data_IF_175102269189
#
_entry.id   IF_175102269189
#
_cell.length_a   1.000
_cell.length_b   1.000
_cell.length_c   1.000
_cell.angle_alpha   90.00
_cell.angle_beta   90.00
_cell.angle_gamma   90.00
#
_symmetry.space_group_name_H-M   'P 1'
#
loop_
_entity.id
_entity.type
_entity.pdbx_description
1 polymer ?
#
# COMPACT_ATOMS: atom_id res chain seq x y z
N UNK A 1 22.44 97.92 21.38
CA UNK A 1 22.63 97.25 20.07
C UNK A 1 23.50 95.99 19.54
N UNK A 2 22.44 95.19 19.08
CA UNK A 2 23.04 93.89 17.69
C UNK A 2 24.32 93.17 18.19
N UNK A 3 23.43 91.98 18.46
CA UNK A 3 23.86 90.85 17.36
C UNK A 3 24.99 89.70 17.77
N UNK A 4 24.75 88.96 17.35
CA UNK A 4 25.13 87.34 17.40
C UNK A 4 26.19 86.72 18.01
N UNK A 5 26.31 85.01 18.37
CA UNK A 5 27.19 84.59 18.48
C UNK A 5 26.42 82.67 18.55
N UNK A 6 26.23 82.22 17.64
CA UNK A 6 26.40 80.45 18.07
C UNK A 6 27.33 80.15 19.48
N UNK A 7 26.55 78.97 19.90
CA UNK A 7 27.64 77.99 20.19
C UNK A 7 26.79 76.90 21.19
N UNK A 8 26.63 75.72 20.77
CA UNK A 8 27.10 74.15 21.36
C UNK A 8 25.71 73.46 21.89
N UNK A 9 25.18 73.09 21.24
CA UNK A 9 24.17 71.63 22.17
C UNK A 9 24.93 70.91 22.97
N UNK A 10 24.25 70.62 24.41
CA UNK A 10 24.39 69.48 25.02
C UNK A 10 22.60 69.40 25.99
N UNK A 11 22.34 68.96 25.69
CA UNK A 11 20.90 68.14 26.55
C UNK A 11 20.88 66.93 26.48
N UNK A 12 21.19 66.87 27.61
CA UNK A 12 20.67 64.91 28.04
C UNK A 12 19.71 64.44 27.57
N UNK A 13 19.46 63.33 26.51
CA UNK A 13 18.15 62.79 26.57
C UNK A 13 17.75 61.86 27.58
N UNK A 14 16.67 61.27 27.68
CA UNK A 14 16.41 60.57 28.99
C UNK A 14 16.37 58.86 28.59
N UNK A 15 16.34 57.68 29.13
CA UNK A 15 16.45 56.84 28.37
C UNK A 15 15.08 56.57 28.62
N UNK A 16 14.88 55.90 27.36
CA UNK A 16 13.31 55.10 26.76
C UNK A 16 13.21 54.00 27.69
N UNK A 17 13.13 54.07 28.17
CA UNK A 17 12.10 52.71 29.21
C UNK A 17 11.57 51.76 27.99
N UNK A 18 12.51 50.83 27.57
CA UNK A 18 12.10 49.61 26.80
C UNK A 18 10.64 48.82 27.62
N UNK A 19 10.14 49.26 27.14
CA UNK A 19 8.58 48.21 27.49
C UNK A 19 8.67 47.34 26.83
N UNK A 20 9.09 45.78 28.13
CA UNK A 20 8.55 44.64 27.82
C UNK A 20 7.36 43.96 27.70
N UNK A 21 7.26 43.96 26.11
CA UNK A 21 6.03 43.06 25.95
C UNK A 21 5.96 41.85 26.84
N UNK A 22 5.70 41.95 27.54
CA UNK A 22 5.69 40.45 28.56
C UNK A 22 4.27 39.62 27.88
N UNK A 23 4.76 38.57 27.63
CA UNK A 23 4.19 37.38 26.48
C UNK A 23 3.80 36.57 28.03
N UNK A 24 2.39 37.01 27.67
CA UNK A 24 1.25 36.19 28.69
C UNK A 24 1.11 34.81 28.04
N UNK A 25 1.68 34.23 28.21
CA UNK A 25 1.78 32.30 27.79
C UNK A 25 1.09 32.13 29.49
N UNK A 26 -0.48 31.92 28.55
CA UNK A 26 -1.61 31.42 29.63
C UNK A 26 -1.23 30.13 29.48
N UNK A 27 -0.92 29.41 30.86
CA UNK A 27 -0.77 28.35 30.69
C UNK A 27 -1.66 27.01 30.33
N UNK A 28 -1.36 26.28 29.45
CA UNK A 28 -2.68 25.64 29.18
C UNK A 28 -3.43 24.79 29.98
N UNK A 29 -4.72 25.14 30.54
CA UNK A 29 -5.76 24.55 31.27
C UNK A 29 -5.44 22.62 31.10
N UNK A 30 -4.39 22.20 31.74
CA UNK A 30 -4.47 20.40 31.59
C UNK A 30 -5.97 20.32 32.34
N UNK A 31 -6.66 20.32 31.23
CA UNK A 31 -8.27 19.57 31.21
C UNK A 31 -7.74 17.99 31.17
N UNK A 32 -7.83 17.16 32.56
CA UNK A 32 -7.12 15.89 32.21
C UNK A 32 -8.44 15.12 31.57
N UNK A 33 -7.89 14.46 30.53
CA UNK A 33 -8.51 13.81 29.25
C UNK A 33 -8.60 12.69 30.32
N UNK A 34 -10.12 12.38 31.12
CA UNK A 34 -10.54 11.88 31.96
C UNK A 34 -11.45 10.90 30.88
N UNK A 35 -10.38 10.20 29.43
CA UNK A 35 -11.21 8.95 29.24
C UNK A 35 -10.12 7.60 29.64
N UNK A 36 -10.78 6.35 30.11
CA UNK A 36 -9.66 4.99 29.38
C UNK A 36 -9.03 5.48 28.14
N UNK A 37 -7.81 4.94 28.56
CA UNK A 37 -7.24 4.70 26.89
C UNK A 37 -8.12 3.73 26.18
N UNK A 38 -8.21 4.50 24.72
CA UNK A 38 -9.05 3.69 23.78
C UNK A 38 -8.36 2.25 23.78
N UNK A 39 -8.42 1.57 23.24
CA UNK A 39 -8.67 -0.44 23.32
C UNK A 39 -9.04 -0.72 22.58
N UNK A 40 -7.78 -1.30 21.43
CA UNK A 40 -8.21 -1.89 20.57
C UNK A 40 -8.46 -3.32 20.47
N UNK A 41 -8.98 -3.70 19.39
CA UNK A 41 -9.23 -5.19 19.75
C UNK A 41 -8.60 -6.22 18.82
N UNK A 42 -7.27 -6.40 19.03
CA UNK A 42 -6.77 -7.21 17.73
C UNK A 42 -6.49 -8.58 18.11
N UNK A 43 -6.01 -9.19 16.27
CA UNK A 43 -6.12 -10.72 16.40
C UNK A 43 -4.82 -11.39 16.04
N UNK A 44 -4.08 -12.04 16.73
CA UNK A 44 -3.03 -12.78 16.68
C UNK A 44 -2.83 -14.16 15.73
N UNK A 45 -3.85 -14.79 16.08
CA UNK A 45 -3.61 -15.88 14.99
C UNK A 45 -5.45 -16.25 14.91
N UNK A 46 -5.96 -17.08 14.32
CA UNK A 46 -7.28 -17.29 13.92
C UNK A 46 -8.07 -17.33 14.79
N UNK A 47 -7.92 -17.67 16.36
CA UNK A 47 -9.04 -17.62 17.55
C UNK A 47 -8.36 -17.34 18.22
N UNK A 48 -6.63 -15.95 18.09
CA UNK A 48 -6.45 -15.60 19.70
C UNK A 48 -6.57 -14.11 19.02
N UNK A 49 -7.26 -13.50 19.79
CA UNK A 49 -7.34 -12.45 20.43
C UNK A 49 -7.51 -11.56 21.36
N UNK A 50 -6.95 -10.32 21.88
CA UNK A 50 -7.04 -9.44 22.91
C UNK A 50 -7.12 -8.20 22.74
N UNK A 51 -8.01 -7.45 23.84
CA UNK A 51 -7.55 -6.13 23.97
C UNK A 51 -6.04 -5.14 24.29
N UNK A 52 -5.66 -4.42 23.48
CA UNK A 52 -4.83 -3.80 23.75
C UNK A 52 -4.63 -2.07 23.84
N UNK A 53 -4.17 -1.31 24.49
CA UNK A 53 -3.73 0.19 23.84
C UNK A 53 -3.06 0.20 22.90
N UNK A 54 -3.07 1.58 22.81
CA UNK A 54 -2.32 2.11 21.21
C UNK A 54 -1.04 2.00 21.52
N UNK A 55 -0.22 2.49 22.78
CA UNK A 55 1.31 1.72 23.04
C UNK A 55 1.43 0.03 23.08
N UNK A 56 0.40 -0.70 23.70
CA UNK A 56 1.04 -2.22 23.52
C UNK A 56 0.29 -2.44 21.81
N UNK A 57 -0.16 -2.22 20.65
CA UNK A 57 -0.02 -2.42 19.57
C UNK A 57 0.98 -2.20 18.62
N UNK A 58 2.19 -0.87 19.38
CA UNK A 58 2.98 -0.93 18.61
C UNK A 58 4.13 -1.26 19.12
N UNK A 59 4.22 -1.58 20.55
CA UNK A 59 4.97 -2.89 21.26
C UNK A 59 5.15 -4.06 20.93
N UNK A 60 4.15 -4.78 20.17
CA UNK A 60 4.47 -5.62 18.86
C UNK A 60 4.45 -5.64 18.05
N UNK A 61 4.17 -4.43 16.86
CA UNK A 61 4.70 -4.37 16.37
C UNK A 61 6.40 -4.33 15.66
N UNK A 62 7.11 -3.77 17.12
CA UNK A 62 8.58 -3.44 17.24
C UNK A 62 9.24 -4.80 17.51
N UNK A 63 8.31 -5.58 18.42
CA UNK A 63 8.60 -6.92 18.31
C UNK A 63 8.46 -8.12 17.13
N UNK A 64 8.09 -7.62 15.99
CA UNK A 64 7.73 -7.94 14.88
C UNK A 64 6.71 -9.05 14.83
N UNK A 65 5.63 -8.68 15.51
CA UNK A 65 4.49 -9.31 15.84
C UNK A 65 3.27 -8.80 15.16
N UNK A 66 3.15 -9.70 14.03
CA UNK A 66 1.71 -9.05 12.64
C UNK A 66 0.28 -9.65 13.84
N UNK A 67 -0.85 -8.62 13.05
CA UNK A 67 -2.27 -8.66 14.10
C UNK A 67 -2.89 -8.09 12.69
N UNK A 68 -4.13 -8.39 12.82
CA UNK A 68 -5.36 -7.59 12.89
C UNK A 68 -5.92 -7.05 13.48
N UNK A 69 -6.33 -5.78 13.40
CA UNK A 69 -7.09 -4.86 14.06
C UNK A 69 -8.29 -5.00 14.18
N UNK A 70 -9.38 -5.53 14.97
CA UNK A 70 -10.74 -6.02 14.30
C UNK A 70 -11.19 -5.38 15.42
N UNK A 71 -11.11 -4.01 15.75
CA UNK A 71 -11.64 -3.24 16.47
C UNK A 71 -13.28 -2.82 15.78
N UNK A 72 -13.12 -2.66 14.35
CA UNK A 72 -14.20 -2.07 13.51
C UNK A 72 -15.15 -3.14 13.28
N UNK A 73 -14.47 -4.46 13.35
CA UNK A 73 -15.52 -5.59 12.68
C UNK A 73 -16.89 -5.81 13.45
N UNK A 74 -17.95 -5.68 12.49
CA UNK A 74 -19.12 -5.63 13.04
C UNK A 74 -19.61 -6.67 13.73
N UNK A 75 -18.99 -8.30 13.02
CA UNK A 75 -19.42 -8.95 13.50
C UNK A 75 -18.91 -9.61 14.56
N UNK A 76 -19.13 -9.60 15.90
CA UNK A 76 -18.32 -9.90 17.40
C UNK A 76 -18.06 -11.57 17.16
N UNK A 77 -18.95 -12.16 16.31
CA UNK A 77 -19.09 -13.70 16.32
C UNK A 77 -18.26 -13.92 15.40
N UNK A 78 -18.06 -13.17 14.05
CA UNK A 78 -16.89 -13.55 12.89
C UNK A 78 -15.61 -14.37 13.07
N UNK A 79 -15.89 -15.57 12.53
CA UNK A 79 -14.71 -16.14 12.49
C UNK A 79 -13.91 -16.76 11.13
N UNK A 80 -12.81 -16.05 10.95
CA UNK A 80 -12.36 -16.48 9.67
C UNK A 80 -12.29 -18.20 9.70
N UNK A 81 -12.72 -19.22 10.08
CA UNK A 81 -12.67 -20.05 9.86
C UNK A 81 -13.99 -20.70 9.54
N UNK A 82 -14.87 -19.32 9.58
CA UNK A 82 -16.52 -20.28 9.06
C UNK A 82 -16.46 -20.04 7.70
N UNK A 83 -16.21 -19.26 7.08
CA UNK A 83 -16.07 -18.86 5.84
C UNK A 83 -15.74 -20.20 4.90
N UNK A 84 -16.60 -20.68 4.24
CA UNK A 84 -16.69 -21.58 3.26
C UNK A 84 -15.57 -20.60 2.50
N UNK A 85 -14.73 -21.77 1.74
CA UNK A 85 -13.46 -21.18 1.06
C UNK A 85 -14.24 -20.96 -0.44
N UNK A 86 -13.95 -19.85 -1.09
CA UNK A 86 -14.65 -20.08 -2.69
C UNK A 86 -13.44 -20.72 -3.33
N UNK A 87 -13.94 -21.63 -3.89
CA UNK A 87 -13.43 -22.82 -4.71
C UNK A 87 -12.97 -21.42 -6.40
N UNK A 88 -11.84 -21.84 -6.99
CA UNK A 88 -11.64 -21.32 -8.16
C UNK A 88 -10.84 -21.81 -8.56
N UNK A 89 -11.43 -22.72 -10.05
CA UNK A 89 -10.66 -22.93 -10.99
C UNK A 89 -9.35 -22.20 -11.75
N UNK A 90 -7.79 -21.96 -11.68
CA UNK A 90 -7.18 -21.20 -12.06
C UNK A 90 -6.30 -22.07 -13.17
N UNK A 91 -6.22 -21.35 -14.36
CA UNK A 91 -5.81 -21.86 -15.67
C UNK A 91 -4.63 -22.87 -14.93
N UNK A 92 -4.63 -23.90 -15.89
CA UNK A 92 -3.52 -24.97 -15.43
C UNK A 92 -2.09 -24.49 -16.47
N UNK A 93 -1.83 -23.70 -17.33
CA UNK A 93 -1.22 -22.63 -17.82
C UNK A 93 -1.61 -21.19 -18.53
N UNK A 94 -0.34 -20.90 -19.16
CA UNK A 94 -0.42 -19.05 -19.68
C UNK A 94 -0.72 -19.29 -21.07
N UNK A 95 -1.64 -18.41 -21.30
CA UNK A 95 -1.74 -18.40 -23.07
C UNK A 95 -2.05 -17.46 -23.91
N UNK A 96 -1.64 -16.40 -22.62
CA UNK A 96 -2.04 -14.71 -23.75
C UNK A 96 -0.40 -14.24 -23.94
N UNK A 97 0.58 -15.16 -24.42
CA UNK A 97 2.31 -14.78 -23.80
C UNK A 97 2.40 -13.83 -25.57
N UNK A 98 1.55 -13.92 -26.44
CA UNK A 98 1.72 -13.33 -27.73
C UNK A 98 1.15 -11.99 -27.72
N UNK A 99 -0.13 -11.73 -26.94
CA UNK A 99 -0.92 -10.22 -26.79
C UNK A 99 0.03 -9.76 -25.76
N UNK A 100 0.54 -10.30 -24.73
CA UNK A 100 1.42 -9.60 -23.65
C UNK A 100 2.63 -9.44 -24.20
N UNK A 101 3.38 -9.67 -24.99
CA UNK A 101 4.64 -9.78 -25.41
C UNK A 101 4.75 -7.43 -25.45
N UNK A 102 4.17 -7.19 -26.67
CA UNK A 102 4.16 -5.39 -27.09
C UNK A 102 3.70 -4.96 -25.14
N UNK A 103 2.73 -5.31 -24.60
CA UNK A 103 2.27 -5.15 -23.70
C UNK A 103 3.46 -4.96 -22.65
N UNK A 104 4.33 -5.72 -22.23
CA UNK A 104 5.26 -6.11 -21.47
C UNK A 104 6.17 -4.89 -21.38
N UNK A 105 6.67 -4.66 -23.05
CA UNK A 105 7.79 -3.50 -23.73
C UNK A 105 7.04 -2.68 -23.24
N UNK A 106 6.26 -1.95 -22.99
CA UNK A 106 5.69 -0.74 -22.64
C UNK A 106 5.91 -0.32 -20.81
N UNK A 107 6.11 -1.49 -20.12
CA UNK A 107 6.49 -1.37 -18.55
C UNK A 107 8.16 -0.38 -18.62
N UNK A 108 7.52 0.67 -17.55
CA UNK A 108 8.98 1.73 -17.72
C UNK A 108 9.46 1.52 -16.35
N UNK A 109 10.74 1.51 -16.36
CA UNK A 109 11.25 1.48 -14.81
C UNK A 109 11.68 3.02 -14.71
N UNK A 110 11.58 3.99 -15.73
CA UNK A 110 11.34 5.61 -15.50
C UNK A 110 10.28 5.93 -14.73
N UNK A 111 9.28 5.41 -14.73
CA UNK A 111 7.69 5.67 -14.59
C UNK A 111 7.85 5.35 -13.05
N UNK A 112 8.16 3.81 -12.83
CA UNK A 112 8.24 3.33 -11.56
C UNK A 112 9.28 4.59 -10.64
N UNK A 113 10.06 5.02 -10.86
CA UNK A 113 11.37 5.82 -10.64
C UNK A 113 11.04 6.44 -10.04
N UNK A 114 10.26 7.70 -11.04
CA UNK A 114 9.37 8.96 -10.55
C UNK A 114 8.42 8.73 -9.84
N UNK A 115 7.58 8.11 -10.07
CA UNK A 115 6.74 8.12 -9.04
C UNK A 115 7.16 7.58 -7.61
N UNK A 116 7.51 6.76 -7.72
CA UNK A 116 8.02 6.23 -6.11
C UNK A 116 9.18 7.90 -5.71
N UNK A 117 10.12 7.88 -6.32
CA UNK A 117 10.86 9.18 -5.81
C UNK A 117 9.88 10.43 -4.94
N UNK A 118 8.92 10.51 -5.96
CA UNK A 118 7.52 11.95 -5.56
C UNK A 118 6.76 11.20 -4.21
N UNK A 119 6.94 9.89 -4.33
CA UNK A 119 5.84 9.40 -3.47
C UNK A 119 6.27 9.42 -2.23
N UNK A 120 7.20 8.90 -2.36
CA UNK A 120 8.64 8.61 -0.77
C UNK A 120 9.23 10.49 -0.29
N UNK A 121 8.74 11.35 -1.49
CA UNK A 121 9.16 12.63 -0.61
C UNK A 121 8.02 13.41 0.29
N UNK A 122 7.24 12.74 1.00
CA UNK A 122 5.80 13.06 1.75
C UNK A 122 6.60 12.79 2.69
N UNK A 123 6.25 13.87 3.63
CA UNK A 123 7.08 13.35 4.99
C UNK A 123 6.97 11.64 5.94
N UNK A 124 5.70 11.93 6.04
CA UNK A 124 5.32 10.15 6.13
C UNK A 124 4.28 9.68 5.39
N UNK A 125 3.63 8.97 5.19
CA UNK A 125 2.28 8.97 4.42
C UNK A 125 1.38 7.71 5.60
N UNK A 126 1.72 8.13 6.97
CA UNK A 126 1.15 7.34 8.32
C UNK A 126 -0.43 8.09 7.85
N UNK A 127 -1.39 6.83 7.90
CA UNK A 127 -2.95 6.86 7.47
C UNK A 127 -3.67 8.08 8.70
N UNK A 128 -3.61 8.44 9.89
CA UNK A 128 -3.90 9.05 10.10
C UNK A 128 -2.83 11.21 9.86
N UNK A 129 -2.11 10.65 8.96
CA UNK A 129 -1.18 12.07 8.84
C UNK A 129 -2.07 13.18 7.78
N UNK A 130 -1.80 14.29 7.71
CA UNK A 130 -2.03 14.94 6.55
C UNK A 130 -1.29 15.20 5.34
N UNK A 131 -0.34 14.74 5.42
CA UNK A 131 0.69 14.30 4.61
C UNK A 131 0.43 12.63 4.15
N UNK A 132 -0.09 12.20 4.79
CA UNK A 132 -1.26 10.75 4.30
C UNK A 132 -2.12 10.82 3.48
N UNK A 133 -3.25 11.68 4.00
CA UNK A 133 -3.96 12.30 2.88
C UNK A 133 -3.30 12.67 1.44
N UNK A 134 -2.66 13.63 1.45
CA UNK A 134 -1.86 14.42 0.54
C UNK A 134 -1.61 13.60 -0.15
N UNK A 135 -0.56 12.33 0.42
CA UNK A 135 -0.11 11.27 -0.54
C UNK A 135 -1.04 10.45 -1.18
N UNK A 136 -2.10 10.09 -0.78
CA UNK A 136 -3.41 9.50 -1.56
C UNK A 136 -3.92 10.32 -2.63
N UNK A 137 -4.28 11.31 -1.83
CA UNK A 137 -4.59 12.36 -3.06
C UNK A 137 -3.89 12.43 -4.27
N UNK A 138 -2.36 12.35 -4.23
CA UNK A 138 -1.99 12.23 -5.54
C UNK A 138 -1.46 11.26 -6.20
N UNK A 139 -1.89 10.13 -5.17
CA UNK A 139 -1.64 8.62 -5.86
C UNK A 139 -3.24 8.32 -6.78
N UNK A 140 -3.98 8.83 -6.13
CA UNK A 140 -5.07 8.60 -7.12
C UNK A 140 -5.00 9.48 -8.37
N UNK A 141 -4.77 11.29 -8.29
CA UNK A 141 -4.34 11.32 -9.68
C UNK A 141 -3.85 11.04 -10.88
N UNK A 142 -2.49 10.28 -10.44
CA UNK A 142 -1.50 9.27 -11.27
C UNK A 142 -2.93 8.56 -11.77
N UNK A 143 -3.46 7.64 -10.48
CA UNK A 143 -4.57 6.57 -11.54
C UNK A 143 -5.58 7.74 -12.17
N UNK A 144 -5.99 8.70 -12.06
CA UNK A 144 -6.89 9.29 -13.20
C UNK A 144 -6.00 9.74 -14.39
N UNK A 145 -5.05 10.19 -13.82
CA UNK A 145 -4.17 10.49 -15.32
C UNK A 145 -3.75 9.38 -16.26
N UNK A 146 -3.54 8.63 -15.72
CA UNK A 146 -3.75 6.82 -16.30
C UNK A 146 -4.83 6.53 -17.07
N UNK A 147 -5.83 6.99 -16.47
CA UNK A 147 -7.22 6.87 -17.12
C UNK A 147 -7.70 7.74 -18.21
N UNK A 148 -6.99 8.38 -18.17
CA UNK A 148 -7.14 9.66 -18.99
C UNK A 148 -6.30 9.71 -19.93
N UNK A 149 -5.34 9.23 -19.89
CA UNK A 149 -4.01 9.61 -20.59
C UNK A 149 -4.35 7.86 -21.81
N UNK A 150 -4.92 7.02 -21.76
CA UNK A 150 -5.49 6.17 -22.53
C UNK A 150 -6.58 5.95 -22.88
N UNK A 151 -7.06 7.13 -22.90
CA UNK A 151 -8.58 7.02 -23.14
C UNK A 151 -9.78 5.94 -22.53
N UNK A 152 -9.24 5.22 -21.94
CA UNK A 152 -10.27 4.15 -21.40
C UNK A 152 -11.28 4.72 -20.86
N UNK A 153 -11.26 6.02 -20.19
CA UNK A 153 -12.48 6.02 -19.47
C UNK A 153 -13.75 6.20 -20.65
N UNK A 154 -13.65 6.21 -21.99
CA UNK A 154 -14.48 6.28 -22.82
C UNK A 154 -15.14 5.00 -22.40
N UNK A 155 -14.61 4.03 -21.69
CA UNK A 155 -14.95 2.61 -21.70
C UNK A 155 -15.22 1.79 -20.29
N UNK A 156 -15.80 2.97 -19.56
CA UNK A 156 -16.08 2.80 -18.04
C UNK A 156 -14.87 2.09 -17.07
N UNK A 157 -14.05 2.74 -17.53
CA UNK A 157 -12.50 2.50 -16.65
C UNK A 157 -13.27 3.67 -15.61
N UNK A 158 -12.99 3.43 -13.92
CA UNK A 158 -13.53 4.67 -13.37
C UNK A 158 -12.10 4.07 -12.11
N UNK A 159 -11.94 5.39 -11.63
CA UNK A 159 -11.38 5.56 -10.22
C UNK A 159 -11.89 5.58 -9.33
N UNK A 160 -12.25 5.10 -7.64
CA UNK A 160 -12.93 5.72 -6.93
C UNK A 160 -11.96 5.75 -5.35
N UNK A 161 -12.78 6.68 -4.51
CA UNK A 161 -11.89 6.51 -2.90
C UNK A 161 -12.83 5.71 -2.40
N UNK A 162 -12.63 4.74 -1.68
CA UNK A 162 -12.66 4.19 -0.47
C UNK A 162 -12.53 4.74 0.68
N UNK A 163 -13.60 5.83 1.38
CA UNK A 163 -13.59 6.79 2.58
C UNK A 163 -13.27 5.97 3.71
N UNK A 164 -12.45 6.44 4.60
CA UNK A 164 -12.00 5.68 6.26
C UNK A 164 -12.71 7.00 7.01
N UNK A 165 -12.64 6.56 8.34
CA UNK A 165 -12.41 7.04 9.20
C UNK A 165 -11.62 8.19 10.04
N UNK A 166 -10.26 7.65 9.40
CA UNK A 166 -8.87 8.56 9.56
C UNK A 166 -8.61 8.96 9.08
N UNK A 167 -9.16 9.68 7.26
CA UNK A 167 -8.71 10.48 7.06
C UNK A 167 -8.42 10.16 5.65
N UNK A 168 -7.48 9.34 5.75
CA UNK A 168 -6.51 8.63 4.37
C UNK A 168 -7.63 7.68 3.78
N UNK A 169 -7.89 7.68 2.99
CA UNK A 169 -8.57 6.69 2.06
C UNK A 169 -8.25 5.81 1.16
N UNK A 170 -8.06 4.50 1.28
CA UNK A 170 -7.68 3.76 0.24
C UNK A 170 -8.53 4.14 -1.57
N UNK A 171 -7.59 3.66 -2.44
CA UNK A 171 -8.08 3.43 -3.62
C UNK A 171 -8.79 2.33 -4.21
N UNK A 172 -9.48 2.62 -5.08
CA UNK A 172 -10.33 1.03 -6.34
C UNK A 172 -10.27 2.22 -7.37
N UNK A 173 -9.51 1.66 -8.53
CA UNK A 173 -9.73 1.72 -9.57
C UNK A 173 -10.28 -0.15 -10.49
N UNK A 174 -11.30 0.61 -11.31
CA UNK A 174 -11.82 -0.89 -11.42
C UNK A 174 -12.08 -0.42 -13.47
N UNK A 175 -11.58 -2.01 -14.17
CA UNK A 175 -11.87 -2.33 -15.37
C UNK A 175 -12.88 -2.96 -15.80
N UNK A 176 -13.86 -2.54 -16.44
CA UNK A 176 -14.83 -3.76 -16.08
C UNK A 176 -15.00 -4.79 -17.00
N UNK A 177 -14.72 -6.10 -16.66
CA UNK A 177 -15.35 -7.05 -17.81
C UNK A 177 -16.64 -7.33 -18.17
N UNK A 178 -16.78 -8.52 -19.07
CA UNK A 178 -18.01 -8.98 -19.37
C UNK A 178 -19.12 -9.55 -17.68
N UNK A 179 -18.27 -9.57 -17.01
CA UNK A 179 -19.02 -10.64 -15.59
C UNK A 179 -18.59 -9.36 -15.02
N UNK A 180 -19.31 -9.94 -13.54
CA UNK A 180 -19.00 -9.34 -12.29
C UNK A 180 -18.12 -10.32 -11.54
N UNK A 181 -16.88 -11.11 -12.12
CA UNK A 181 -16.47 -11.93 -11.43
C UNK A 181 -15.03 -11.02 -11.48
N UNK A 182 -14.63 -10.54 -10.18
CA UNK A 182 -13.41 -9.83 -10.15
C UNK A 182 -12.28 -10.36 -9.65
N UNK A 183 -10.99 -9.97 -10.28
CA UNK A 183 -9.52 -9.91 -10.03
C UNK A 183 -9.19 -8.68 -10.09
N UNK A 184 -8.36 -8.80 -7.97
CA UNK A 184 -7.76 -7.94 -7.36
C UNK A 184 -6.47 -8.02 -7.74
N UNK A 185 -5.64 -6.80 -7.60
CA UNK A 185 -4.33 -6.86 -7.44
C UNK A 185 -4.29 -5.69 -6.23
N UNK A 186 -3.41 -5.65 -5.47
CA UNK A 186 -3.38 -4.89 -4.38
C UNK A 186 -1.52 -4.59 -4.02
N UNK A 187 -1.94 -3.60 -2.89
CA UNK A 187 -0.63 -2.87 -2.36
C UNK A 187 -1.23 -1.97 -1.63
N UNK A 188 -0.14 -2.09 -0.69
CA UNK A 188 -0.82 -0.90 0.55
C UNK A 188 -0.08 0.46 0.21
N UNK A 189 -0.54 1.49 0.69
CA UNK A 189 -0.09 3.00 0.27
C UNK A 189 0.83 3.62 1.22
N UNK A 190 0.47 3.41 2.84
CA UNK A 190 0.04 3.82 3.90
C UNK A 190 2.24 3.93 4.28
N UNK A 191 2.92 4.96 5.25
CA UNK A 191 3.96 3.92 6.00
C UNK A 191 4.36 4.31 7.18
N UNK A 192 4.92 3.79 7.79
CA UNK A 192 5.59 4.16 9.57
C UNK A 192 6.45 4.34 9.78
N UNK A 193 7.14 4.68 11.07
CA UNK A 193 8.11 5.21 11.75
C UNK A 193 8.06 4.18 12.95
N UNK A 194 8.18 3.26 13.14
CA UNK A 194 8.21 2.25 14.78
C UNK A 194 8.64 3.08 16.28
N UNK A 195 9.26 4.40 16.02
CA UNK A 195 9.78 4.52 16.99
C UNK A 195 9.18 5.74 17.30
N UNK A 196 8.35 7.01 16.53
CA UNK A 196 7.49 7.67 16.31
C UNK A 196 6.40 7.49 14.92
N UNK A 197 5.55 6.73 15.27
CA UNK A 197 4.94 6.30 13.54
C UNK A 197 4.03 7.61 13.47
N UNK A 198 3.45 8.59 13.50
CA UNK A 198 2.95 9.52 13.79
C UNK A 198 4.10 10.88 13.40
N UNK A 199 4.87 11.32 13.65
CA UNK A 199 5.89 12.18 13.89
C UNK A 199 7.35 11.89 13.04
N UNK A 200 7.71 10.95 13.38
CA UNK A 200 8.96 10.72 12.14
C UNK A 200 8.63 10.47 10.72
N UNK A 201 9.67 10.95 9.88
CA UNK A 201 9.94 10.97 8.81
C UNK A 201 9.79 9.03 8.28
N UNK A 202 8.92 8.75 7.59
CA UNK A 202 8.95 7.36 6.93
C UNK A 202 8.88 7.01 5.31
N UNK A 203 9.64 7.40 5.16
CA UNK A 203 9.65 7.17 3.80
C UNK A 203 8.96 5.99 2.94
N UNK A 204 8.92 5.12 3.47
CA UNK A 204 8.15 3.71 3.47
C UNK A 204 8.93 3.32 1.77
N UNK A 205 10.01 3.63 1.03
CA UNK A 205 10.26 3.66 -0.22
C UNK A 205 9.84 1.71 -0.66
N UNK A 206 10.17 1.13 0.27
CA UNK A 206 10.08 -0.86 -0.51
C UNK A 206 9.00 -1.03 0.41
N UNK A 207 8.32 -0.38 1.33
CA UNK A 207 7.37 -1.15 2.30
C UNK A 207 6.62 0.34 2.59
N UNK A 208 5.32 -0.09 1.54
CA UNK A 208 4.95 -0.29 0.32
C UNK A 208 5.11 0.52 -0.93
N UNK A 209 5.83 1.61 -0.72
CA UNK A 209 6.26 2.78 -1.67
C UNK A 209 6.38 1.57 -3.34
N UNK A 210 7.34 0.79 -3.42
CA UNK A 210 7.75 0.18 -4.58
C UNK A 210 6.50 -0.81 -4.63
N UNK A 211 5.56 -1.92 -4.55
CA UNK A 211 4.40 -2.25 -4.68
C UNK A 211 3.27 -1.29 -4.67
N UNK A 212 3.15 -0.14 -4.17
CA UNK A 212 2.40 0.71 -5.18
C UNK A 212 2.61 1.26 -6.23
N UNK A 213 3.79 1.93 -6.72
CA UNK A 213 4.45 1.91 -8.22
C UNK A 213 3.88 0.95 -9.01
N UNK A 214 4.51 -0.20 -8.33
CA UNK A 214 4.70 -1.56 -9.53
C UNK A 214 3.40 -1.57 -9.99
N UNK A 215 2.34 -1.81 -8.76
CA UNK A 215 0.74 -2.08 -9.68
C UNK A 215 0.20 -0.99 -10.04
N UNK A 216 0.62 0.26 -10.33
CA UNK A 216 0.20 1.36 -10.46
C UNK A 216 0.76 1.35 -12.07
N UNK A 217 2.39 1.39 -12.27
CA UNK A 217 2.48 0.77 -13.78
C UNK A 217 2.23 -0.33 -14.73
N UNK A 218 1.74 -1.44 -13.85
CA UNK A 218 1.25 -2.56 -14.38
C UNK A 218 -0.20 -1.80 -15.11
N UNK A 219 -1.07 -1.25 -14.39
CA UNK A 219 -2.07 -0.83 -14.32
C UNK A 219 -2.38 0.11 -15.91
N UNK A 220 -1.14 0.97 -15.50
CA UNK A 220 -1.24 1.98 -16.74
C UNK A 220 -0.95 0.89 -17.52
N UNK A 221 -0.06 0.40 -18.22
CA UNK A 221 0.46 -0.74 -19.14
C UNK A 221 -1.25 -1.46 -19.74
N UNK A 222 -1.76 -1.83 -18.90
CA UNK A 222 -2.72 -2.96 -19.10
C UNK A 222 -3.70 -2.14 -19.64
N UNK A 223 -4.21 -0.65 -19.25
CA UNK A 223 -5.17 0.12 -19.98
C UNK A 223 -4.56 0.50 -21.20
N UNK A 224 -3.39 0.36 -22.08
CA UNK A 224 -2.95 0.64 -23.03
C UNK A 224 -3.32 -1.09 -23.94
N UNK A 225 -3.42 -2.11 -23.58
CA UNK A 225 -4.45 -3.58 -24.49
C UNK A 225 -5.74 -2.95 -24.98
N UNK A 226 -5.71 -3.33 -26.50
CA UNK A 226 -7.12 -2.87 -26.98
C UNK A 226 -8.33 -3.75 -26.73
N UNK A 227 -7.89 -4.64 -26.59
CA UNK A 227 -8.48 -6.37 -25.77
C UNK A 227 -9.53 -5.90 -24.82
N UNK A 228 -8.38 -4.70 -24.19
CA UNK A 228 -9.14 -4.84 -22.66
C UNK A 228 -10.12 -3.18 -22.77
N UNK A 229 -9.76 -2.28 -23.39
CA UNK A 229 -10.00 -1.43 -23.73
C UNK A 229 -11.78 -1.49 -24.76
N UNK A 230 -11.66 -2.24 -25.42
CA UNK A 230 -12.46 -3.01 -26.49
C UNK A 230 -13.69 -3.64 -25.11
N UNK A 231 -13.33 -3.85 -23.87
CA UNK A 231 -14.25 -4.78 -23.28
C UNK A 231 -14.18 -6.23 -23.50
N UNK A 232 -13.20 -6.46 -24.10
CA UNK A 232 -13.28 -7.94 -24.22
C UNK A 232 -12.98 -9.32 -23.53
N UNK A 233 -12.51 -8.33 -22.18
CA UNK A 233 -12.22 -9.24 -20.82
C UNK A 233 -13.88 -9.84 -20.40
N UNK A 234 -13.02 -11.14 -19.82
CA UNK A 234 -14.68 -11.77 -19.66
C UNK A 234 -14.60 -11.34 -18.04
N UNK A 235 -13.81 -11.80 -17.10
CA UNK A 235 -13.63 -10.66 -16.00
C UNK A 235 -13.03 -9.63 -15.99
N UNK A 236 -13.76 -8.81 -14.44
CA UNK A 236 -13.72 -7.33 -14.44
C UNK A 236 -12.07 -7.52 -13.50
N UNK A 237 -11.63 -6.49 -13.65
CA UNK A 237 -10.21 -6.40 -12.67
C UNK A 237 -9.98 -4.88 -12.17
N UNK A 238 -9.90 -5.08 -10.88
CA UNK A 238 -9.65 -3.96 -9.98
C UNK A 238 -8.13 -3.90 -9.50
N UNK A 239 -7.47 -2.40 -9.14
CA UNK A 239 -6.69 -2.19 -8.50
C UNK A 239 -6.92 -1.86 -7.38
N UNK A 240 -6.45 -1.87 -5.88
CA UNK A 240 -6.12 -1.56 -4.96
C UNK A 240 -5.61 -0.68 -4.64
N UNK A 241 -5.29 0.38 -3.79
CA UNK A 241 -4.39 1.13 -3.11
C UNK A 241 -4.34 0.76 -1.49
N UNK A 242 -4.35 0.02 -0.53
CA UNK A 242 -4.62 0.16 0.52
C UNK A 242 -4.18 0.99 1.58
N UNK A 243 -4.90 2.26 2.62
CA UNK A 243 -4.46 2.66 3.75
C UNK A 243 -4.75 1.40 4.77
N UNK A 244 -3.69 2.08 5.76
CA UNK A 244 -3.63 1.82 7.39
C UNK A 244 -3.53 0.11 6.80
N UNK A 245 -2.46 -0.21 6.57
CA UNK A 245 -1.93 -1.61 6.52
C UNK A 245 -1.48 -1.75 7.88
N UNK A 246 -0.48 -0.89 7.95
CA UNK A 246 0.83 -0.96 9.10
C UNK A 246 0.01 -0.77 10.31
N UNK A 247 -1.41 -0.25 9.92
CA UNK A 247 -2.21 -0.35 11.45
C UNK A 247 -3.12 -1.21 12.15
N UNK A 248 -2.79 -2.23 11.34
CA UNK A 248 -3.15 -3.46 11.21
C UNK A 248 -4.16 -4.26 10.22
N UNK A 249 -4.04 -4.17 8.84
CA UNK A 249 -4.76 -4.54 7.92
C UNK A 249 -6.08 -3.52 7.59
N UNK A 250 -6.23 -2.43 8.52
CA UNK A 250 -7.24 -1.92 8.48
C UNK A 250 -8.34 -1.33 7.31
N UNK A 251 -7.55 -0.76 6.07
CA UNK A 251 -8.44 0.06 4.99
C UNK A 251 -8.73 -1.79 4.30
N UNK A 252 -7.92 -2.57 3.81
CA UNK A 252 -8.07 -3.48 2.85
C UNK A 252 -9.35 -4.85 3.80
N UNK A 253 -9.13 -4.73 5.19
CA UNK A 253 -10.40 -5.23 6.24
C UNK A 253 -11.56 -4.23 5.89
N UNK A 254 -11.66 -3.13 5.92
CA UNK A 254 -12.92 -2.43 5.87
C UNK A 254 -13.40 -3.02 4.17
N UNK A 255 -12.80 -2.74 2.97
CA UNK A 255 -12.97 -3.16 1.76
C UNK A 255 -13.51 -4.55 1.80
N UNK A 256 -12.82 -5.81 2.24
CA UNK A 256 -13.46 -6.77 2.09
C UNK A 256 -14.32 -7.36 2.65
N UNK A 257 -14.71 -6.70 3.79
CA UNK A 257 -15.99 -6.60 4.81
C UNK A 257 -17.26 -6.63 4.28
N UNK A 258 -16.88 -5.34 3.64
CA UNK A 258 -18.09 -4.73 2.68
C UNK A 258 -18.35 -5.61 1.35
N UNK A 259 -17.40 -5.91 0.87
CA UNK A 259 -17.53 -6.90 -0.58
C UNK A 259 -18.24 -8.15 -0.33
N UNK A 260 -17.77 -8.87 0.94
CA UNK A 260 -18.48 -10.19 1.86
C UNK A 260 -19.88 -9.38 1.78
N UNK A 261 -20.73 -8.62 2.54
CA UNK A 261 -21.47 -8.29 2.92
C UNK A 261 -22.43 -7.68 1.93
N UNK A 262 -22.05 -7.38 0.63
CA UNK A 262 -22.13 -6.77 -0.59
C UNK A 262 -22.26 -8.53 -1.82
N UNK A 263 -21.86 -9.31 -1.05
CA UNK A 263 -22.18 -10.33 -2.34
C UNK A 263 -21.50 -10.48 -3.54
N UNK A 264 -20.27 -9.31 -3.26
CA UNK A 264 -18.86 -9.47 -4.42
C UNK A 264 -18.29 -10.54 -4.66
N UNK A 265 -18.32 -10.77 -6.36
CA UNK A 265 -17.55 -12.26 -6.71
C UNK A 265 -16.13 -12.29 -6.84
N UNK A 266 -15.26 -11.86 -6.09
CA UNK A 266 -13.82 -12.07 -6.01
C UNK A 266 -13.44 -13.70 -6.30
N UNK A 267 -12.54 -13.62 -7.31
CA UNK A 267 -11.86 -14.81 -7.80
C UNK A 267 -10.56 -14.94 -7.55
N UNK A 268 -9.59 -14.64 -7.32
CA UNK A 268 -8.67 -14.04 -7.09
C UNK A 268 -7.72 -12.83 -6.39
N UNK A 269 -7.20 -12.56 -5.84
CA UNK A 269 -6.39 -11.38 -5.14
C UNK A 269 -5.06 -11.65 -4.94
N UNK A 270 -4.72 -10.67 -5.91
CA UNK A 270 -2.90 -10.83 -5.57
C UNK A 270 -2.14 -9.17 -4.80
N UNK A 271 -2.00 -9.84 -3.64
CA UNK A 271 -0.79 -8.53 -3.26
C UNK A 271 0.14 -8.25 -3.74
N UNK A 272 0.89 -7.14 -3.96
CA UNK A 272 2.26 -6.77 -3.88
C UNK A 272 2.16 -5.79 -2.68
N UNK A 273 3.72 -6.54 -2.15
CA UNK A 273 3.91 -5.50 -1.18
C UNK A 273 5.72 -6.07 -0.98
N UNK A 274 6.99 -4.79 -0.74
CA UNK A 274 7.72 -5.07 -0.78
C UNK A 274 8.78 -5.61 -2.30
N UNK A 275 8.49 -5.03 -3.18
CA UNK A 275 8.89 -5.41 -4.31
C UNK A 275 10.45 -4.68 -4.97
N UNK A 276 11.05 -4.66 -4.10
CA UNK A 276 12.10 -3.53 -4.59
C UNK A 276 14.21 -4.25 -4.04
N UNK A 277 13.84 -4.79 -2.74
CA UNK A 277 15.17 -4.99 -2.53
C UNK A 277 15.31 -6.27 -2.33
N UNK A 278 16.84 -6.39 -3.86
CA UNK A 278 17.41 -7.63 -3.79
C UNK A 278 18.87 -8.09 -2.98
N UNK A 279 19.49 -6.80 -2.06
CA UNK A 279 20.73 -6.78 -1.59
C UNK A 279 20.95 -7.65 -0.47
N UNK A 280 19.52 -8.46 0.19
CA UNK A 280 19.79 -9.65 1.03
C UNK A 280 20.10 -10.77 0.69
N UNK A 281 19.31 -11.07 -1.05
CA UNK A 281 19.42 -12.11 -1.32
C UNK A 281 21.16 -12.15 -2.17
N UNK A 282 21.01 -11.37 -2.81
CA UNK A 282 22.43 -11.42 -3.29
C UNK A 282 23.86 -11.48 -2.41
N UNK A 283 23.81 -10.69 -1.18
CA UNK A 283 25.11 -10.89 -0.24
C UNK A 283 25.07 -12.04 0.17
N UNK A 284 23.91 -12.88 0.49
CA UNK A 284 23.85 -14.56 0.68
C UNK A 284 24.15 -15.21 -0.22
N UNK A 285 24.63 -14.66 -1.57
CA UNK A 285 24.91 -15.84 -2.66
C UNK A 285 24.30 -16.51 -3.11
N UNK A 286 22.99 -16.09 -3.04
CA UNK A 286 21.44 -16.72 -3.60
C UNK A 286 21.33 -16.13 -4.85
N UNK A 287 20.39 -16.67 -5.79
CA UNK A 287 19.84 -16.25 -7.17
C UNK A 287 18.83 -15.48 -7.10
N UNK A 288 19.37 -14.04 -7.81
CA UNK A 288 17.63 -13.53 -7.71
C UNK A 288 16.46 -14.11 -8.18
N UNK A 289 15.51 -13.50 -7.06
CA UNK A 289 14.48 -14.56 -7.27
C UNK A 289 13.21 -13.81 -6.64
N UNK A 290 11.92 -13.60 -7.25
CA UNK A 290 11.01 -13.63 -6.43
C UNK A 290 10.52 -14.01 -5.34
N UNK A 291 9.91 -14.01 -4.04
CA UNK A 291 9.48 -14.61 -3.10
C UNK A 291 7.93 -14.74 -3.28
N UNK A 292 7.99 -15.92 -3.56
CA UNK A 292 6.06 -16.69 -3.39
C UNK A 292 5.57 -16.97 -1.42
N UNK A 293 4.95 -16.46 -1.25
CA UNK A 293 4.02 -17.19 0.02
C UNK A 293 3.50 -18.00 -0.23
N UNK A 294 3.70 -19.33 0.67
CA UNK A 294 2.88 -20.04 0.74
C UNK A 294 1.65 -20.73 2.06
N UNK A 295 1.97 -20.03 3.06
CA UNK A 295 1.48 -19.56 4.20
C UNK A 295 0.24 -19.03 4.12
N UNK A 296 -0.99 -19.06 4.35
CA UNK A 296 -2.47 -18.30 5.03
C UNK A 296 -2.41 -17.52 3.26
N UNK A 297 -2.11 -18.32 2.58
CA UNK A 297 -2.87 -17.94 0.99
C UNK A 297 -3.52 -19.08 0.36
N UNK A 298 -4.28 -18.99 -1.05
CA UNK A 298 -5.02 -20.01 -1.64
C UNK A 298 -3.76 -20.61 -2.61
N UNK A 299 -3.69 -22.31 -2.13
CA UNK A 299 -3.01 -22.70 -3.11
C UNK A 299 -3.07 -22.86 -4.68
N UNK A 300 -4.39 -23.04 -4.65
CA UNK A 300 -5.09 -22.83 -6.37
C UNK A 300 -4.16 -21.51 -6.98
N UNK A 301 -4.21 -20.96 -6.24
CA UNK A 301 -4.05 -19.34 -6.95
C UNK A 301 -2.31 -18.85 -6.77
N UNK A 302 -1.99 -19.72 -5.86
CA UNK A 302 -0.39 -19.71 -5.64
C UNK A 302 0.48 -20.52 -6.57
N UNK A 303 -0.27 -21.55 -6.84
CA UNK A 303 0.43 -22.66 -8.19
C UNK A 303 0.45 -21.65 -9.70
N UNK A 304 -1.15 -20.97 -9.55
CA UNK A 304 -0.66 -20.13 -11.20
C UNK A 304 0.48 -19.32 -10.76
N UNK A 305 0.37 -18.83 -9.81
CA UNK A 305 1.31 -17.34 -10.05
C UNK A 305 2.22 -17.87 -10.54
N UNK A 306 3.12 -18.65 -9.86
CA UNK A 306 4.19 -20.34 -10.55
C UNK A 306 4.78 -19.91 -11.60
N UNK A 307 3.54 -20.07 -12.60
CA UNK A 307 2.96 -20.21 -13.59
C UNK A 307 3.65 -19.04 -14.64
N UNK A 308 2.72 -17.61 -13.95
CA UNK A 308 2.96 -17.10 -14.38
C UNK A 308 4.37 -15.97 -14.13
N UNK A 309 4.80 -16.28 -13.22
CA UNK A 309 6.40 -16.03 -13.08
C UNK A 309 7.40 -16.48 -14.01
N UNK A 310 7.34 -18.12 -14.01
CA UNK A 310 8.23 -18.90 -15.21
C UNK A 310 7.88 -18.48 -16.27
N UNK A 311 6.59 -17.84 -16.85
CA UNK A 311 6.16 -17.37 -18.19
C UNK A 311 6.53 -15.99 -18.58
N UNK A 312 5.98 -15.26 -17.60
CA UNK A 312 6.77 -13.98 -18.32
C UNK A 312 7.84 -13.28 -17.45
N UNK A 313 8.58 -13.76 -16.51
CA UNK A 313 9.74 -12.90 -15.23
C UNK A 313 10.81 -13.71 -15.99
N UNK A 314 11.87 -12.91 -16.04
CA UNK A 314 13.25 -13.74 -16.31
C UNK A 314 13.93 -13.73 -15.48
N UNK A 315 13.49 -13.71 -14.25
CA UNK A 315 14.74 -14.24 -12.88
C UNK A 315 13.29 -15.26 -12.40
N UNK A 316 14.16 -16.41 -11.49
CA UNK A 316 12.90 -17.49 -11.04
C UNK A 316 11.82 -17.40 -9.51
N UNK A 317 11.39 -17.96 -9.09
CA UNK A 317 11.05 -17.58 -7.89
C UNK A 317 11.56 -18.80 -6.56
N UNK A 318 11.36 -18.51 -5.44
CA UNK A 318 11.61 -19.11 -4.25
C UNK A 318 10.82 -19.39 -3.25
N UNK A 319 10.10 -20.30 -2.86
CA UNK A 319 9.16 -20.40 -2.04
C UNK A 319 9.50 -20.19 -0.79
N UNK A 320 8.84 -19.26 0.38
CA UNK A 320 8.53 -18.93 1.37
C UNK A 320 7.73 -18.13 2.29
N UNK A 321 7.66 -17.75 3.58
CA UNK A 321 6.36 -17.83 4.66
C UNK A 321 6.63 -16.21 5.38
N UNK A 322 5.66 -15.86 5.36
CA UNK A 322 5.78 -14.39 6.23
C UNK A 322 4.81 -14.64 7.56
N UNK A 323 4.14 -15.69 7.87
CA UNK A 323 3.55 -15.31 9.10
C UNK A 323 1.98 -14.65 9.40
N UNK A 324 1.99 -14.86 10.07
CA UNK A 324 0.15 -14.49 10.35
C UNK A 324 -0.27 -13.18 9.98
N UNK A 325 -1.34 -12.40 9.49
CA UNK A 325 -1.30 -11.43 9.24
C UNK A 325 0.06 -10.43 8.77
N UNK A 326 0.48 -10.88 7.60
CA UNK A 326 1.91 -10.38 7.03
C UNK A 326 1.63 -8.88 6.08
N UNK A 327 0.46 -9.16 5.34
CA UNK A 327 -0.22 -8.06 4.65
C UNK A 327 -1.51 -8.17 4.20
N UNK A 328 -1.96 -6.90 2.95
CA UNK A 328 -3.70 -7.09 2.86
C UNK A 328 -4.00 -8.52 2.40
N UNK A 329 -3.34 -9.06 1.44
CA UNK A 329 -3.48 -10.52 0.82
C UNK A 329 -4.96 -11.26 2.05
N UNK A 330 -3.99 -11.45 3.57
CA UNK A 330 -4.89 -11.43 4.51
C UNK A 330 -6.22 -11.05 5.16
N UNK A 331 -6.57 -9.84 4.26
CA UNK A 331 -8.05 -9.35 4.89
C UNK A 331 -8.83 -10.17 3.67
N UNK A 332 -8.03 -10.53 2.37
CA UNK A 332 -9.28 -11.30 1.58
C UNK A 332 -9.05 -12.92 2.08
N UNK A 333 -8.55 -13.54 2.11
CA UNK A 333 -8.17 -14.54 2.90
C UNK A 333 -9.03 -14.78 4.24
N UNK A 334 -9.36 -13.61 4.96
CA UNK A 334 -10.02 -14.21 6.04
C UNK A 334 -11.56 -14.06 5.75
N UNK A 335 -12.05 -13.13 4.26
CA UNK A 335 -13.30 -13.31 3.76
C UNK A 335 -14.12 -14.35 3.25
N UNK A 336 -13.02 -14.80 3.06
CA UNK A 336 -13.09 -16.45 2.32
C UNK A 336 -13.16 -16.31 0.89
N UNK A 337 -12.00 -15.18 0.28
CA UNK A 337 -11.91 -15.26 -0.78
C UNK A 337 -10.34 -15.83 -1.05
N UNK A 338 -9.96 -16.49 -2.50
CA UNK A 338 -8.87 -16.62 -2.52
C UNK A 338 -7.87 -15.44 -3.13
N UNK A 339 -6.85 -15.41 -2.45
CA UNK A 339 -5.64 -14.57 -2.25
C UNK A 339 -4.65 -15.09 -2.15
N UNK A 340 -3.23 -14.53 -2.96
CA UNK A 340 -1.86 -14.54 -2.67
C UNK A 340 -1.39 -13.46 -2.48
N UNK A 341 -0.07 -13.69 -2.22
CA UNK A 341 1.40 -12.69 -2.07
C UNK A 341 2.78 -13.04 -3.08
N UNK A 342 3.04 -12.12 -3.50
CA UNK A 342 4.44 -12.21 -3.75
C UNK A 342 5.30 -10.97 -3.29
N UNK A 343 6.66 -11.21 -2.63
CA UNK A 343 7.12 -10.28 -2.42
C UNK A 343 8.63 -10.33 -2.64
N UNK A 344 9.37 -9.23 -2.64
CA UNK A 344 10.85 -9.20 -3.31
C UNK A 344 11.80 -10.66 -3.49
N UNK A 345 11.55 -11.41 -2.05
CA UNK A 345 12.12 -12.20 -1.65
C UNK A 345 11.76 -13.48 -0.76
N UNK A 346 12.99 -14.48 -0.14
CA UNK A 346 13.06 -15.59 0.76
C UNK A 346 12.78 -13.83 1.67
N UNK A 347 11.32 -14.43 2.52
CA UNK A 347 11.05 -13.41 3.86
C UNK A 347 12.28 -13.19 4.98
N UNK A 348 13.07 -13.76 5.01
CA UNK A 348 14.46 -13.88 5.30
C UNK A 348 15.56 -12.85 5.21
N UNK A 349 15.35 -12.81 4.09
CA UNK A 349 16.06 -11.70 3.11
C UNK A 349 15.80 -10.40 3.37
N UNK A 350 14.43 -10.22 3.28
CA UNK A 350 13.94 -8.72 3.30
C UNK A 350 14.53 -7.84 3.57
N UNK A 351 13.79 -6.65 3.18
CA UNK A 351 15.12 -4.75 3.64
C UNK A 351 14.53 -5.06 5.14
N UNK A 352 15.63 -5.00 6.06
CA UNK A 352 16.00 -4.71 7.52
C UNK A 352 15.06 -3.73 7.82
N UNK A 353 15.34 -2.21 6.74
CA UNK A 353 15.23 -1.09 7.16
C UNK A 353 13.75 -0.21 7.15
N UNK A 354 12.68 -1.50 6.33
CA UNK A 354 11.68 -0.88 6.97
C UNK A 354 11.09 -0.17 8.17
N UNK A 355 10.05 0.42 8.15
CA UNK A 355 9.61 1.43 8.95
C UNK A 355 10.71 2.24 9.75
N UNK A 356 11.72 2.58 8.94
CA UNK A 356 12.45 3.53 10.03
C UNK A 356 12.34 4.68 8.47
N UNK A 357 13.25 5.89 8.92
CA UNK A 357 13.90 6.52 7.79
C UNK A 357 14.78 6.06 7.00
N UNK A 358 15.71 5.30 7.34
CA UNK A 358 16.48 4.38 6.29
C UNK A 358 15.89 3.34 5.09
N UNK A 359 14.56 3.32 5.00
CA UNK A 359 13.95 2.81 3.96
C UNK A 359 13.59 3.54 2.88
N UNK A 360 14.78 3.42 1.91
CA UNK A 360 14.73 4.63 1.03
C UNK A 360 15.13 4.09 -0.55
N UNK A 361 14.32 5.14 -1.53
CA UNK A 361 14.43 4.65 -2.95
C UNK A 361 16.14 3.87 -3.32
N UNK A 362 16.84 4.56 -2.58
CA UNK A 362 18.31 4.31 -3.27
C UNK A 362 18.86 2.37 -3.19
N UNK A 363 18.30 1.88 -2.27
CA UNK A 363 18.36 0.64 -1.65
C UNK A 363 17.82 -0.40 -2.88
N UNK A 364 16.56 0.00 -3.50
CA UNK A 364 15.94 -0.74 -4.66
C UNK A 364 16.35 -1.10 -5.90
N UNK A 365 16.31 -2.18 -6.77
CA UNK A 365 16.29 -2.83 -7.71
C UNK A 365 15.09 -2.24 -8.93
N UNK A 366 15.07 -1.27 -9.71
CA UNK A 366 14.03 -1.03 -10.75
C UNK A 366 14.17 -2.23 -11.59
N UNK A 367 15.17 -2.88 -11.63
CA UNK A 367 15.18 -3.82 -12.73
C UNK A 367 14.61 -5.54 -11.89
N UNK A 368 14.68 -5.31 -10.84
CA UNK A 368 14.09 -6.40 -9.79
C UNK A 368 12.19 -5.80 -9.96
N UNK A 369 11.81 -4.51 -9.71
CA UNK A 369 10.22 -4.00 -9.55
C UNK A 369 9.98 -4.26 -11.16
N UNK A 370 10.68 -4.67 -12.06
CA UNK A 370 10.22 -4.45 -13.21
C UNK A 370 9.43 -6.19 -13.45
N UNK A 371 10.49 -7.13 -12.92
CA UNK A 371 10.11 -8.32 -12.83
C UNK A 371 8.51 -8.49 -11.72
N UNK A 372 8.28 -7.92 -11.15
CA UNK A 372 6.99 -7.54 -10.11
C UNK A 372 6.07 -7.32 -11.16
N UNK A 373 6.49 -5.95 -11.79
CA UNK A 373 5.32 -5.41 -13.16
C UNK A 373 5.36 -6.32 -14.01
N UNK A 374 5.61 -7.11 -14.07
CA UNK A 374 5.68 -8.39 -15.20
C UNK A 374 4.94 -9.12 -14.73
N UNK A 375 4.77 -9.75 -13.72
CA UNK A 375 4.09 -10.55 -13.14
C UNK A 375 3.04 -10.03 -12.80
N UNK A 376 2.88 -8.90 -12.71
CA UNK A 376 1.47 -8.32 -11.96
C UNK A 376 0.70 -8.27 -13.31
N UNK A 377 1.23 -7.62 -14.48
CA UNK A 377 0.67 -7.18 -15.70
C UNK A 377 0.30 -8.29 -15.84
N UNK A 378 1.18 -9.32 -16.58
CA UNK A 378 0.28 -10.70 -16.91
C UNK A 378 -0.49 -11.83 -15.93
N UNK A 379 -0.47 -11.59 -14.70
CA UNK A 379 -1.47 -12.05 -13.83
C UNK A 379 -2.83 -11.25 -13.91
N UNK A 380 -3.09 -10.05 -14.34
CA UNK A 380 -4.00 -9.54 -14.51
C UNK A 380 -4.68 -9.47 -16.32
N UNK A 381 -3.58 -9.80 -16.84
CA UNK A 381 -4.26 -9.78 -18.66
C UNK A 381 -4.84 -11.33 -18.51
N UNK A 382 -4.14 -12.42 -17.84
CA UNK A 382 -3.98 -14.03 -18.17
C UNK A 382 -5.99 -14.15 -17.55
N UNK A 383 -5.75 -13.40 -16.25
CA UNK A 383 -7.29 -13.64 -15.64
C UNK A 383 -8.29 -12.67 -15.57
N UNK A 384 -7.83 -11.74 -16.93
CA UNK A 384 -8.88 -11.11 -17.50
C UNK A 384 -9.91 -11.49 -18.40
N UNK A 385 -9.14 -12.60 -19.47
CA UNK A 385 -9.20 -13.50 -20.15
C UNK A 385 -9.93 -14.89 -19.75
N UNK A 386 -9.46 -15.33 -18.46
CA UNK A 386 -9.74 -16.64 -17.97
C UNK A 386 -11.32 -17.30 -17.74
N UNK A 387 -11.41 -18.22 -18.06
CA UNK A 387 -12.63 -18.90 -17.23
C UNK A 387 -12.44 -19.05 -15.94
N UNK A 388 -12.91 -18.19 -14.56
CA UNK A 388 -13.08 -18.59 -13.00
C UNK A 388 -14.09 -18.74 -12.40
#
# INVERSE_FOLDING_TARGET
MKSLSLLALAAIAPPAAVAAVVDRQVPFENRPVQGLPEKFLIQLGPEQTRWVTEDEKWALKMEGVNFFDITAEPDRGFSAKSHERIQVSFPSEVKHQTELAPLLEQLSKDNMRQNLVHFTSFHTRYYKSETGVQSATWLFEQVEEAIQDSGAAQHAVKVERFEHSWGQFSIIATIPGRTNKTVVIGAHQDSINLFLPSILPAPGADDDGSGTVTILEAFRVLLQSEAVQQGNAANTIEFHWYSAEEAGLLGSQAIFSDYSKTGRDIKAMLQQDMTGYVEGTTKAGEVESVGVITDFVDPGLTEFIKRVITGYCTIPFVLTQCGYACSDHASASRYGYPSAFVIESEFKRSNQRIHTTGDTVDLLSFDHMLQHARMTLAFAYELAFAEL
#
